data_IF_854057935082
#
_entry.id   IF_854057935082
#
_cell.length_a   1.000
_cell.length_b   1.000
_cell.length_c   1.000
_cell.angle_alpha   90.00
_cell.angle_beta   90.00
_cell.angle_gamma   90.00
#
_symmetry.space_group_name_H-M   'P 1'
#
loop_
_entity.id
_entity.type
_entity.pdbx_description
1 polymer ?
#
# COMPACT_ATOMS: atom_id res chain seq x y z
N UNK A 1 4.66 -15.70 7.15
CA UNK A 1 4.25 -16.63 8.36
C UNK A 1 5.16 -17.80 7.61
N UNK A 2 5.55 -18.88 8.99
CA UNK A 2 6.67 -19.90 9.12
C UNK A 2 6.44 -20.66 7.55
N UNK A 3 5.15 -20.90 6.68
CA UNK A 3 5.44 -21.35 5.35
C UNK A 3 6.07 -20.85 4.62
N UNK A 4 5.57 -19.48 4.25
CA UNK A 4 6.49 -18.39 3.32
C UNK A 4 7.94 -18.58 3.27
N UNK A 5 8.62 -18.58 4.94
CA UNK A 5 9.78 -18.05 5.24
C UNK A 5 10.66 -19.36 5.23
N UNK A 6 10.08 -20.16 4.99
CA UNK A 6 10.44 -21.48 5.15
C UNK A 6 10.72 -22.38 3.14
N UNK A 7 9.84 -21.97 2.86
CA UNK A 7 9.61 -21.97 1.55
C UNK A 7 8.69 -23.81 1.81
N UNK A 8 7.94 -23.28 2.55
CA UNK A 8 6.93 -24.47 2.49
C UNK A 8 7.48 -25.64 3.17
N UNK A 9 8.20 -25.45 4.22
CA UNK A 9 8.76 -26.33 4.83
C UNK A 9 8.30 -26.70 6.53
N UNK A 10 7.89 -26.11 7.07
CA UNK A 10 7.31 -25.73 7.73
C UNK A 10 6.07 -24.67 8.12
N UNK A 11 5.29 -25.21 8.96
CA UNK A 11 3.85 -24.06 8.68
C UNK A 11 2.82 -24.62 8.45
N UNK A 12 1.60 -24.35 8.44
CA UNK A 12 0.51 -24.64 7.78
C UNK A 12 0.17 -24.06 6.57
N UNK A 13 0.11 -25.01 4.86
CA UNK A 13 0.04 -24.61 3.60
C UNK A 13 -1.43 -23.57 3.51
N UNK A 14 -1.11 -22.25 3.03
CA UNK A 14 -2.53 -21.35 2.78
C UNK A 14 -2.91 -21.87 1.88
N UNK A 15 -4.62 -21.50 1.96
CA UNK A 15 -5.77 -22.31 0.82
C UNK A 15 -4.92 -21.63 -0.10
N UNK A 16 -5.54 -22.27 -1.69
CA UNK A 16 -4.96 -21.91 -2.50
C UNK A 16 -5.47 -20.56 -3.40
N UNK A 17 -6.62 -20.33 -2.87
CA UNK A 17 -7.30 -18.74 -3.10
C UNK A 17 -6.44 -17.53 -2.58
N UNK A 18 -5.50 -17.98 -0.75
CA UNK A 18 -4.81 -16.87 -0.47
C UNK A 18 -3.53 -16.38 -1.32
N UNK A 19 -2.87 -18.20 -2.08
CA UNK A 19 -1.72 -18.45 -2.41
C UNK A 19 -2.00 -17.18 -3.82
N UNK A 20 -3.39 -17.81 -4.32
CA UNK A 20 -3.00 -16.74 -6.09
C UNK A 20 -3.18 -15.46 -5.57
N UNK A 21 -4.03 -15.09 -4.59
CA UNK A 21 -4.15 -13.58 -4.36
C UNK A 21 -2.41 -12.62 -4.13
N UNK A 22 -2.03 -13.59 -3.18
CA UNK A 22 0.01 -12.86 -2.51
C UNK A 22 0.35 -12.99 -4.52
N UNK A 23 0.48 -13.69 -5.22
CA UNK A 23 0.82 -14.15 -6.32
C UNK A 23 0.43 -13.16 -7.39
N UNK A 24 -0.44 -12.45 -7.24
CA UNK A 24 -1.27 -11.79 -8.05
C UNK A 24 -0.49 -10.17 -7.24
N UNK A 25 -0.36 -9.62 -6.51
CA UNK A 25 -0.15 -8.82 -5.45
C UNK A 25 1.73 -8.32 -5.70
N UNK A 26 1.92 -9.44 -5.67
CA UNK A 26 3.54 -9.63 -5.95
C UNK A 26 3.80 -9.25 -7.60
N UNK A 27 3.31 -9.71 -8.79
CA UNK A 27 3.09 -9.61 -9.52
C UNK A 27 2.77 -8.24 -10.18
N UNK A 28 1.87 -7.50 -9.66
CA UNK A 28 1.29 -6.10 -9.76
C UNK A 28 2.36 -4.91 -9.51
N UNK A 29 3.59 -5.61 -8.35
CA UNK A 29 4.49 -4.89 -8.76
C UNK A 29 5.72 -4.75 -9.95
N UNK A 30 6.02 -5.76 -10.44
CA UNK A 30 6.87 -5.82 -11.46
C UNK A 30 6.38 -5.94 -12.67
N UNK A 31 5.59 -6.53 -13.09
CA UNK A 31 4.64 -5.83 -14.92
C UNK A 31 4.80 -4.32 -15.14
N UNK A 32 4.26 -4.23 -16.73
CA UNK A 32 4.08 -2.94 -17.19
C UNK A 32 2.52 -2.57 -16.29
N UNK A 33 2.69 -1.03 -16.96
CA UNK A 33 1.28 -0.23 -16.00
C UNK A 33 0.18 -0.89 -16.49
N UNK A 34 0.23 -1.13 -17.87
CA UNK A 34 -1.08 -1.52 -18.63
C UNK A 34 -1.63 -3.62 -17.66
N UNK A 35 -0.52 -4.10 -17.75
CA UNK A 35 -1.01 -5.27 -17.61
C UNK A 35 -1.15 -5.09 -15.61
N UNK A 36 -0.10 -4.22 -14.87
CA UNK A 36 -0.78 -3.93 -13.78
C UNK A 36 -2.41 -3.85 -12.98
N UNK A 37 -3.14 -3.43 -14.22
CA UNK A 37 -4.21 -2.82 -14.32
C UNK A 37 -5.14 -4.41 -14.13
N UNK A 38 -5.37 -4.74 -15.01
CA UNK A 38 -5.82 -6.45 -14.97
C UNK A 38 -5.31 -7.21 -14.06
N UNK A 39 -4.29 -7.30 -13.11
CA UNK A 39 -4.21 -8.04 -12.00
C UNK A 39 -4.47 -7.28 -10.91
N UNK A 40 -4.47 -6.13 -11.05
CA UNK A 40 -5.21 -5.31 -9.78
C UNK A 40 -6.76 -5.21 -9.38
N UNK A 41 -7.09 -5.75 -10.78
CA UNK A 41 -8.72 -6.16 -10.69
C UNK A 41 -8.92 -7.38 -10.31
N UNK A 42 -8.35 -8.36 -10.98
CA UNK A 42 -8.93 -9.54 -10.45
C UNK A 42 -7.99 -9.59 -8.69
N UNK A 43 -6.51 -9.66 -8.20
CA UNK A 43 -6.42 -9.38 -6.85
C UNK A 43 -7.98 -8.89 -5.91
N UNK A 44 -8.23 -7.43 -6.24
CA UNK A 44 -9.51 -6.63 -5.94
C UNK A 44 -10.48 -7.77 -5.50
N UNK A 45 -10.58 -8.29 -6.86
CA UNK A 45 -11.93 -9.63 -7.14
C UNK A 45 -11.84 -10.03 -5.46
N UNK A 46 -10.73 -11.07 -5.60
CA UNK A 46 -10.35 -11.92 -4.65
C UNK A 46 -10.39 -11.52 -3.21
N UNK A 47 -10.43 -10.29 -2.79
CA UNK A 47 -10.07 -9.65 -1.61
C UNK A 47 -11.93 -9.66 -1.47
N UNK A 48 -12.36 -8.75 -2.33
CA UNK A 48 -13.88 -8.56 -2.07
C UNK A 48 -14.24 -9.99 -1.49
N UNK A 49 -14.32 -10.89 -2.36
CA UNK A 49 -14.95 -12.29 -2.50
C UNK A 49 -14.92 -13.34 -1.07
N UNK A 50 -13.32 -12.77 -0.99
CA UNK A 50 -13.26 -14.09 0.72
C UNK A 50 -12.87 -12.84 1.72
N UNK A 51 -12.93 -11.73 1.86
CA UNK A 51 -13.04 -10.63 3.09
C UNK A 51 -11.53 -11.04 4.01
N UNK A 52 -10.78 -10.94 3.15
CA UNK A 52 -8.68 -11.40 3.79
C UNK A 52 -9.19 -10.26 4.80
N UNK A 53 -9.38 -8.76 4.93
CA UNK A 53 -9.14 -7.70 5.50
C UNK A 53 -10.62 -6.66 5.81
N UNK A 54 -10.96 -6.98 6.86
CA UNK A 54 -12.11 -6.13 6.95
C UNK A 54 -11.89 -4.87 7.01
N UNK A 55 -11.82 -3.30 6.34
CA UNK A 55 -11.55 -2.55 6.61
C UNK A 55 -12.50 -1.79 7.56
N UNK A 56 -12.05 -0.87 8.01
CA UNK A 56 -12.83 -0.42 9.47
C UNK A 56 -13.57 0.76 9.46
N UNK A 57 -12.52 1.46 8.61
CA UNK A 57 -12.59 2.78 8.10
C UNK A 57 -11.65 3.25 7.11
N UNK A 58 -12.31 4.27 5.78
CA UNK A 58 -11.18 4.60 4.89
C UNK A 58 -11.44 6.30 4.64
N UNK A 59 -10.56 6.53 3.88
CA UNK A 59 -10.26 7.97 3.54
C UNK A 59 -10.22 8.63 5.07
N UNK A 60 -9.73 8.40 5.98
CA UNK A 60 -9.45 8.69 7.69
C UNK A 60 -8.72 10.34 7.38
N UNK A 61 -9.03 11.40 7.61
CA UNK A 61 -7.94 12.44 7.49
C UNK A 61 -6.30 12.06 8.01
N UNK A 62 -5.70 12.17 7.14
CA UNK A 62 -4.33 12.23 7.94
C UNK A 62 -3.76 13.51 7.78
N UNK A 63 -3.97 14.56 8.68
CA UNK A 63 -3.68 16.18 8.90
C UNK A 63 -1.93 16.12 9.20
N UNK A 64 -1.49 17.49 8.81
CA UNK A 64 -0.58 17.45 8.57
C UNK A 64 0.08 19.00 9.49
N UNK A 65 0.50 18.95 10.84
CA UNK A 65 0.81 20.53 11.16
C UNK A 65 2.19 20.54 11.61
N UNK A 66 2.11 22.10 10.56
CA UNK A 66 3.62 22.88 10.73
C UNK A 66 3.36 23.76 11.00
N UNK A 67 4.70 24.92 11.05
CA UNK A 67 4.74 26.68 11.57
C UNK A 67 4.27 27.31 10.83
N UNK A 68 3.36 28.39 10.77
CA UNK A 68 3.28 29.11 9.62
C UNK A 68 4.04 29.80 8.90
N UNK A 69 5.50 30.17 9.44
CA UNK A 69 6.65 30.34 8.88
C UNK A 69 7.15 29.15 8.10
N UNK A 70 6.67 28.03 7.64
CA UNK A 70 7.14 26.51 6.74
C UNK A 70 6.54 27.16 5.45
N UNK A 71 7.33 27.45 4.48
CA UNK A 71 6.85 27.78 2.67
C UNK A 71 7.31 26.40 2.19
N UNK A 72 6.58 26.33 1.24
CA UNK A 72 6.75 25.01 0.09
C UNK A 72 5.88 23.62 0.36
N UNK A 73 5.34 23.57 1.30
CA UNK A 73 4.22 22.86 2.25
C UNK A 73 3.11 22.33 1.28
N UNK A 74 2.93 21.20 1.00
CA UNK A 74 2.07 20.77 0.00
C UNK A 74 0.45 21.01 0.80
N UNK A 75 -0.56 20.63 0.05
CA UNK A 75 -1.85 20.88 0.38
C UNK A 75 -2.62 19.62 0.26
N UNK A 76 -2.04 18.53 -0.94
CA UNK A 76 -2.26 17.39 -1.61
C UNK A 76 -1.63 16.29 -1.22
N UNK A 77 -1.85 15.30 -1.09
CA UNK A 77 -1.38 14.05 -0.94
C UNK A 77 -1.50 13.23 0.48
N UNK A 78 -0.48 12.67 1.03
CA UNK A 78 -0.04 11.76 2.09
C UNK A 78 0.56 12.78 3.08
N UNK A 79 0.34 13.01 4.47
CA UNK A 79 1.33 14.05 5.33
C UNK A 79 2.41 13.68 5.15
N UNK A 80 3.02 12.19 4.89
CA UNK A 80 4.09 11.80 5.70
C UNK A 80 5.24 12.20 4.12
N UNK A 81 4.43 12.52 2.54
CA UNK A 81 5.22 12.73 1.86
C UNK A 81 6.19 14.17 1.76
N UNK A 82 5.72 14.77 2.63
CA UNK A 82 6.08 16.35 2.97
C UNK A 82 7.82 15.82 3.67
N UNK A 83 7.40 14.82 4.61
CA UNK A 83 8.65 14.60 5.07
C UNK A 83 9.94 13.97 4.40
N UNK A 84 9.45 13.19 3.45
CA UNK A 84 10.34 12.69 2.24
C UNK A 84 11.12 13.74 1.26
N UNK A 85 10.18 14.72 1.22
CA UNK A 85 10.52 15.81 0.26
C UNK A 85 10.96 17.05 1.21
N UNK A 86 11.69 17.19 2.54
CA UNK A 86 12.01 17.92 3.39
C UNK A 86 13.09 19.04 2.62
N UNK A 87 14.06 18.65 1.55
CA UNK A 87 14.73 19.02 1.44
C UNK A 87 13.93 20.27 -0.07
N UNK A 88 12.97 20.22 -0.17
CA UNK A 88 12.07 21.41 -0.89
C UNK A 88 11.21 22.22 0.19
N UNK A 89 11.60 22.07 1.32
CA UNK A 89 10.77 22.93 1.99
C UNK A 89 11.68 24.06 2.22
N UNK A 90 11.50 25.30 3.52
CA UNK A 90 12.02 26.76 3.61
C UNK A 90 11.41 27.07 4.54
N UNK A 91 12.07 28.15 5.66
CA UNK A 91 11.76 28.65 6.82
C UNK A 91 11.33 30.41 5.58
N UNK A 92 10.30 31.06 5.71
CA UNK A 92 10.07 32.45 5.34
C UNK A 92 10.57 33.24 5.85
N UNK A 93 11.15 34.42 5.31
CA UNK A 93 11.93 35.75 6.36
C UNK A 93 10.66 35.93 6.90
#
# INVERSE_FOLDING_TARGET
DLWRVTGGKEGEEPPEVAKRFVDLVEQSIVVSPEKRQEIVKEYRRLLYENIFIMMIVEKAKYSLIVSERLGNVPHRGFAITTNFAAEQLFFRR
#
